data_IF_439823687362
#
_entry.id   IF_439823687362
#
_cell.length_a   1.000
_cell.length_b   1.000
_cell.length_c   1.000
_cell.angle_alpha   90.00
_cell.angle_beta   90.00
_cell.angle_gamma   90.00
#
_symmetry.space_group_name_H-M   'P 1'
#
loop_
_entity.id
_entity.type
_entity.pdbx_description
1 polymer ?
#
# COMPACT_ATOMS: atom_id res chain seq x y z
N UNK A 1 24.75 19.10 -5.40
CA UNK A 1 23.62 19.91 -4.87
C UNK A 1 22.39 18.79 -4.87
N UNK A 2 21.79 18.69 -3.58
CA UNK A 2 20.64 17.58 -3.43
C UNK A 2 19.56 17.98 -3.56
N UNK A 3 18.65 17.21 -4.61
CA UNK A 3 17.21 16.93 -4.69
C UNK A 3 17.14 16.51 -3.67
N UNK A 4 15.35 16.87 -2.88
CA UNK A 4 15.08 16.88 -1.89
C UNK A 4 13.51 16.85 -1.91
N UNK A 5 12.59 15.84 -1.10
CA UNK A 5 10.61 16.50 -1.37
C UNK A 5 10.79 16.38 0.75
N UNK A 6 10.03 17.56 0.65
CA UNK A 6 10.11 18.32 2.05
C UNK A 6 8.29 17.80 1.92
N UNK A 7 7.80 17.82 3.60
CA UNK A 7 6.49 18.11 3.72
C UNK A 7 6.37 19.54 4.31
N UNK A 8 4.98 20.30 4.04
CA UNK A 8 4.76 21.06 4.49
C UNK A 8 3.14 21.02 4.62
N UNK A 9 2.90 22.09 5.63
CA UNK A 9 1.40 22.25 5.87
C UNK A 9 0.87 23.27 5.52
N UNK A 10 0.16 23.70 5.00
CA UNK A 10 -0.71 24.99 4.36
C UNK A 10 -2.09 25.18 4.35
N UNK A 11 -2.54 25.65 4.76
CA UNK A 11 -4.09 26.09 4.92
C UNK A 11 -4.96 24.61 5.79
N UNK A 12 -3.97 24.22 6.39
CA UNK A 12 -4.55 23.10 7.51
C UNK A 12 -4.25 21.98 6.27
N UNK A 13 -4.17 21.71 5.81
CA UNK A 13 -3.18 20.80 4.60
C UNK A 13 -1.68 20.67 4.37
N UNK A 14 -1.59 19.12 4.13
CA UNK A 14 -0.13 18.66 4.14
C UNK A 14 0.13 18.61 2.67
N UNK A 15 1.27 19.09 2.49
CA UNK A 15 1.96 19.25 1.35
C UNK A 15 3.31 18.88 0.61
N UNK A 16 3.66 17.97 -0.23
CA UNK A 16 4.78 17.79 -1.03
C UNK A 16 5.54 18.71 -2.27
N UNK A 17 6.94 19.42 -1.64
CA UNK A 17 7.56 20.19 -2.89
C UNK A 17 9.17 19.33 -3.08
N UNK A 18 9.36 19.41 -4.09
CA UNK A 18 10.32 19.37 -4.75
C UNK A 18 11.50 20.60 -4.04
N UNK A 19 12.50 20.37 -3.66
CA UNK A 19 13.71 21.35 -3.42
C UNK A 19 14.96 20.99 -3.84
N UNK A 20 15.66 22.00 -3.79
CA UNK A 20 17.03 21.94 -4.96
C UNK A 20 17.65 23.21 -3.55
N UNK A 21 18.54 22.38 -2.62
CA UNK A 21 19.08 23.16 -1.67
C UNK A 21 18.05 24.38 -0.61
N UNK A 22 17.30 23.55 -0.33
CA UNK A 22 15.92 24.21 0.09
C UNK A 22 15.34 25.56 -0.44
N UNK A 23 15.74 25.55 -1.51
CA UNK A 23 15.00 25.73 -2.49
C UNK A 23 13.78 25.20 -3.58
N UNK A 24 12.54 25.89 -3.44
CA UNK A 24 11.31 24.99 -4.36
C UNK A 24 11.93 25.52 -5.80
N UNK A 25 11.90 24.15 -6.43
CA UNK A 25 11.99 24.24 -7.70
C UNK A 25 10.42 24.68 -8.76
N UNK A 26 10.77 25.95 -9.55
CA UNK A 26 9.39 26.00 -9.86
C UNK A 26 8.48 25.31 -10.71
N UNK A 27 8.67 24.27 -11.31
CA UNK A 27 8.50 23.73 -12.73
C UNK A 27 7.42 22.59 -12.35
N UNK A 28 8.67 21.83 -11.55
CA UNK A 28 8.40 20.36 -10.79
C UNK A 28 6.87 20.42 -9.80
N UNK A 29 6.85 21.60 -9.22
CA UNK A 29 6.03 22.21 -7.97
C UNK A 29 4.81 22.84 -8.50
N UNK A 30 4.92 23.39 -9.70
CA UNK A 30 3.45 23.50 -10.60
C UNK A 30 3.15 22.42 -11.12
N UNK A 31 3.63 21.38 -11.47
CA UNK A 31 3.43 20.22 -12.19
C UNK A 31 2.38 19.57 -11.07
N UNK A 32 3.23 19.30 -10.08
CA UNK A 32 2.29 18.71 -8.50
C UNK A 32 0.94 19.39 -8.28
N UNK A 33 0.99 20.25 -8.37
CA UNK A 33 -0.08 21.21 -8.18
C UNK A 33 -1.35 21.52 -9.16
N UNK A 34 -1.20 21.42 -10.38
CA UNK A 34 -2.03 21.42 -11.44
C UNK A 34 -2.39 20.10 -11.66
N UNK A 35 -1.35 18.57 -11.90
CA UNK A 35 -1.99 17.83 -12.34
C UNK A 35 -2.00 16.83 -11.26
N UNK A 36 -1.74 16.89 -10.36
CA UNK A 36 -1.37 15.59 -8.91
C UNK A 36 -2.51 16.21 -7.62
N UNK A 37 -3.05 17.50 -7.84
CA UNK A 37 -3.91 17.97 -6.87
C UNK A 37 -4.79 16.94 -6.17
N UNK A 38 -5.25 15.91 -7.04
CA UNK A 38 -6.34 14.68 -6.67
C UNK A 38 -5.22 13.55 -6.00
N UNK A 39 -4.05 13.39 -6.02
CA UNK A 39 -3.54 12.43 -5.37
C UNK A 39 -3.05 12.47 -4.06
N UNK A 40 -3.02 11.12 -3.76
CA UNK A 40 -2.84 10.88 -2.28
C UNK A 40 -1.21 11.53 -1.74
N UNK A 41 -1.04 11.82 -0.84
CA UNK A 41 0.63 12.72 -0.21
C UNK A 41 1.21 11.99 -1.02
N UNK A 42 1.37 10.34 -0.38
CA UNK A 42 2.84 9.60 -0.66
C UNK A 42 2.43 9.48 -2.37
N UNK A 43 1.31 9.62 -2.99
CA UNK A 43 1.91 9.51 -4.48
C UNK A 43 2.52 10.61 -5.09
N UNK A 44 1.78 11.61 -4.31
CA UNK A 44 2.65 13.23 -5.17
C UNK A 44 3.95 12.70 -4.69
N UNK A 45 4.68 12.44 -3.46
CA UNK A 45 5.83 12.26 -3.19
C UNK A 45 6.70 11.49 -3.73
N UNK A 46 5.68 10.22 -4.10
CA UNK A 46 6.71 9.54 -5.05
C UNK A 46 6.84 9.60 -6.60
N UNK A 47 6.12 10.65 -7.33
CA UNK A 47 6.03 11.90 -8.53
C UNK A 47 7.05 12.44 -8.39
N UNK A 48 7.35 13.22 -7.07
CA UNK A 48 8.36 14.60 -7.15
C UNK A 48 9.91 13.47 -6.97
N UNK A 49 9.78 12.45 -6.03
CA UNK A 49 11.13 11.72 -5.87
C UNK A 49 11.46 11.35 -7.85
N UNK A 50 10.64 10.95 -8.43
CA UNK A 50 11.16 10.26 -9.96
C UNK A 50 11.59 11.79 -10.43
N UNK A 51 10.86 12.70 -10.33
CA UNK A 51 11.16 13.98 -11.14
C UNK A 51 12.61 14.42 -10.09
N UNK A 52 12.93 14.37 -9.33
CA UNK A 52 14.59 14.48 -8.57
C UNK A 52 15.47 13.79 -9.42
N UNK A 53 15.03 12.39 -9.93
CA UNK A 53 15.50 11.71 -10.85
C UNK A 53 16.25 12.70 -11.72
N UNK A 54 15.23 12.88 -12.88
CA UNK A 54 15.21 13.40 -14.17
C UNK A 54 15.78 14.76 -14.00
N UNK A 55 15.77 15.46 -12.99
CA UNK A 55 16.25 16.98 -12.67
C UNK A 55 17.87 16.68 -12.41
N UNK A 56 18.21 15.62 -11.79
CA UNK A 56 19.24 15.15 -11.33
C UNK A 56 20.15 14.95 -13.04
N UNK A 57 19.51 13.98 -13.63
CA UNK A 57 20.30 13.46 -14.89
C UNK A 57 19.92 14.88 -16.37
N UNK A 58 19.22 15.56 -15.54
CA UNK A 58 19.21 16.78 -16.49
C UNK A 58 20.47 17.72 -16.23
N UNK A 59 20.66 17.87 -15.13
CA UNK A 59 22.37 18.64 -14.59
C UNK A 59 23.08 17.50 -14.97
N UNK A 60 23.28 16.52 -14.81
CA UNK A 60 24.31 15.82 -15.39
C UNK A 60 24.86 15.88 -16.15
N UNK A 61 23.77 15.80 -17.43
CA UNK A 61 23.78 15.71 -18.87
C UNK A 61 23.98 17.33 -19.58
N UNK A 62 24.00 18.49 -18.92
CA UNK A 62 24.09 19.55 -18.99
C UNK A 62 23.25 20.10 -19.94
N UNK A 63 21.78 19.85 -19.82
CA UNK A 63 20.87 19.20 -20.63
C UNK A 63 19.59 21.04 -19.80
N UNK A 64 19.75 22.20 -19.99
CA UNK A 64 18.70 23.51 -19.49
C UNK A 64 17.39 22.87 -20.46
N UNK A 65 16.52 22.20 -19.62
CA UNK A 65 15.25 21.31 -20.76
C UNK A 65 14.32 23.17 -20.56
N UNK A 66 14.08 23.90 -19.60
CA UNK A 66 13.64 25.05 -19.59
C UNK A 66 13.57 26.21 -20.50
N UNK A 67 15.20 26.58 -20.61
CA UNK A 67 15.51 27.31 -21.73
C UNK A 67 15.41 26.96 -23.20
N UNK A 68 15.69 25.59 -23.31
CA UNK A 68 15.47 24.82 -24.61
C UNK A 68 13.50 25.04 -25.11
N UNK A 69 12.81 25.09 -24.09
CA UNK A 69 11.73 24.71 -24.39
C UNK A 69 11.35 26.43 -24.71
N UNK A 70 11.37 27.13 -23.83
CA UNK A 70 11.54 28.70 -23.97
C UNK A 70 11.80 29.51 -25.28
N UNK A 71 12.98 28.86 -26.18
CA UNK A 71 13.52 29.05 -27.29
C UNK A 71 12.32 29.71 -28.34
N UNK A 72 12.63 30.95 -29.10
CA UNK A 72 11.92 31.04 -30.09
C UNK A 72 12.51 31.55 -31.24
N UNK A 73 12.32 31.23 -32.51
CA UNK A 73 10.75 30.75 -32.73
C UNK A 73 10.11 29.64 -32.52
N UNK A 74 11.54 28.50 -32.42
CA UNK A 74 11.23 27.17 -32.44
C UNK A 74 11.76 26.50 -31.18
N UNK A 75 11.21 25.75 -30.55
CA UNK A 75 11.63 24.93 -29.11
C UNK A 75 12.58 24.09 -29.15
N UNK A 76 13.04 23.54 -28.52
CA UNK A 76 14.07 22.60 -28.43
C UNK A 76 14.04 21.47 -27.47
N UNK A 77 13.35 20.40 -28.03
CA UNK A 77 12.67 19.37 -27.33
C UNK A 77 13.62 18.29 -27.14
N UNK A 78 13.67 17.17 -25.86
CA UNK A 78 14.65 16.08 -26.01
C UNK A 78 14.43 15.32 -27.44
N UNK A 79 15.63 14.80 -27.46
CA UNK A 79 16.07 13.83 -28.53
C UNK A 79 15.77 12.50 -28.11
N UNK A 80 15.65 11.43 -28.70
CA UNK A 80 15.44 9.91 -29.08
C UNK A 80 16.84 9.39 -27.85
N UNK A 81 17.67 9.80 -28.45
CA UNK A 81 18.88 9.45 -27.62
C UNK A 81 19.13 10.06 -26.10
N UNK A 82 18.57 11.19 -26.06
CA UNK A 82 18.34 12.17 -24.42
C UNK A 82 17.42 10.71 -23.39
N UNK A 83 16.18 10.92 -24.41
CA UNK A 83 15.41 10.04 -24.20
C UNK A 83 15.79 8.35 -23.45
N UNK A 84 16.99 7.52 -24.37
CA UNK A 84 17.21 6.39 -23.80
C UNK A 84 18.04 6.87 -23.16
N UNK A 85 19.25 7.81 -22.91
CA UNK A 85 20.72 7.39 -21.57
C UNK A 85 19.24 7.89 -20.39
N UNK A 86 18.00 8.82 -19.92
CA UNK A 86 17.17 8.97 -19.22
C UNK A 86 16.39 7.36 -18.62
N UNK A 87 16.30 6.58 -19.30
CA UNK A 87 15.51 5.48 -19.67
C UNK A 87 16.56 4.04 -18.94
N UNK A 88 17.66 4.35 -19.28
CA UNK A 88 18.48 3.63 -18.39
C UNK A 88 18.95 4.35 -17.15
N UNK A 89 18.82 5.13 -16.70
CA UNK A 89 19.16 5.68 -15.52
C UNK A 89 18.33 5.80 -14.35
N UNK A 90 16.73 5.52 -14.94
CA UNK A 90 15.48 5.35 -14.53
C UNK A 90 15.49 4.10 -13.89
N UNK A 91 16.14 2.95 -14.40
CA UNK A 91 16.51 1.84 -13.68
C UNK A 91 17.99 1.29 -12.67
N UNK A 92 18.18 2.78 -12.22
CA UNK A 92 18.92 2.71 -11.48
C UNK A 92 18.64 3.16 -9.99
N UNK A 93 19.17 2.36 -8.93
CA UNK A 93 19.04 3.09 -7.74
C UNK A 93 19.80 4.79 -7.22
N UNK A 94 19.32 5.02 -6.20
CA UNK A 94 19.57 6.42 -6.21
C UNK A 94 20.98 6.46 -5.26
N UNK A 95 21.92 5.68 -5.26
CA UNK A 95 23.11 5.34 -4.34
C UNK A 95 23.68 5.51 -5.66
N UNK A 96 23.53 4.52 -6.61
CA UNK A 96 24.19 4.42 -7.77
C UNK A 96 24.26 6.09 -8.76
N UNK A 97 23.00 6.30 -9.03
CA UNK A 97 22.85 7.10 -9.79
C UNK A 97 23.92 8.71 -9.20
N UNK A 98 23.89 8.72 -7.63
CA UNK A 98 24.76 9.77 -7.04
C UNK A 98 26.01 9.57 -6.76
N UNK A 99 26.86 8.57 -7.29
CA UNK A 99 28.22 7.99 -7.85
C UNK A 99 28.40 8.18 -9.37
N UNK A 100 27.76 8.27 -9.96
CA UNK A 100 27.72 8.12 -11.49
C UNK A 100 27.86 10.06 -12.02
N UNK A 101 26.91 10.93 -10.90
CA UNK A 101 26.40 12.06 -11.27
C UNK A 101 27.69 12.74 -10.58
N UNK A 102 28.41 12.25 -9.36
CA UNK A 102 29.34 12.65 -9.20
C UNK A 102 30.77 12.40 -9.76
N UNK A 103 30.77 11.70 -11.03
CA UNK A 103 31.79 11.87 -12.54
C UNK A 103 32.61 10.20 -11.65
N UNK A 104 31.78 9.66 -10.78
CA UNK A 104 32.21 8.46 -10.42
C UNK A 104 32.34 7.36 -11.76
N UNK A 105 33.69 6.60 -11.89
CA UNK A 105 33.68 5.53 -12.96
C UNK A 105 33.11 4.32 -12.36
N UNK A 106 32.67 4.05 -12.61
CA UNK A 106 31.68 2.40 -11.79
C UNK A 106 31.85 1.07 -12.54
N UNK A 107 32.16 0.30 -11.60
CA UNK A 107 33.05 -0.97 -12.07
C UNK A 107 31.25 -1.55 -12.72
N UNK A 108 31.38 -2.30 -13.67
CA UNK A 108 29.84 -2.86 -13.90
C UNK A 108 28.98 -3.14 -13.02
N UNK A 109 29.86 -4.50 -12.27
CA UNK A 109 28.89 -4.51 -10.60
C UNK A 109 28.57 -4.20 -10.04
N UNK A 110 29.09 -2.48 -9.37
CA UNK A 110 28.78 -1.48 -9.13
C UNK A 110 27.16 -0.67 -9.02
N UNK A 111 26.38 -0.92 -10.75
CA UNK A 111 25.28 -0.53 -10.81
C UNK A 111 24.27 -1.71 -10.35
N UNK A 112 23.42 -0.86 -8.94
CA UNK A 112 22.74 -1.46 -8.71
C UNK A 112 21.26 -0.91 -9.10
N UNK A 113 20.15 -1.59 -9.31
CA UNK A 113 19.02 -1.56 -9.94
C UNK A 113 17.48 -1.40 -8.58
N UNK A 114 16.99 -0.65 -9.51
CA UNK A 114 15.82 -0.67 -8.62
C UNK A 114 15.31 -1.45 -9.14
N UNK A 115 13.78 -1.95 -8.81
CA UNK A 115 12.50 -2.78 -8.97
C UNK A 115 11.88 -2.67 -10.45
N UNK A 116 11.84 -3.74 -11.37
CA UNK A 116 10.81 -3.19 -13.19
C UNK A 116 9.86 -2.44 -12.61
N UNK A 117 8.87 -2.37 -11.40
CA UNK A 117 8.14 -1.69 -11.11
C UNK A 117 7.88 -0.13 -10.82
N UNK A 118 9.20 -0.18 -10.28
CA UNK A 118 9.77 1.58 -10.08
C UNK A 118 10.58 1.70 -10.78
N UNK A 119 11.03 1.63 -11.60
CA UNK A 119 11.69 1.86 -13.10
C UNK A 119 10.86 2.06 -14.03
N UNK A 120 9.74 1.53 -13.81
CA UNK A 120 8.18 1.82 -14.84
C UNK A 120 7.79 3.20 -14.25
N UNK A 121 7.59 3.24 -13.33
CA UNK A 121 6.57 4.32 -12.64
C UNK A 121 7.60 5.31 -12.44
N UNK A 122 8.96 5.37 -12.47
CA UNK A 122 10.02 6.78 -12.75
C UNK A 122 9.85 7.15 -14.28
N UNK A 123 9.37 6.09 -15.17
CA UNK A 123 9.50 6.67 -16.56
C UNK A 123 8.14 7.14 -17.03
N UNK A 124 7.07 6.30 -16.16
CA UNK A 124 5.42 7.11 -16.52
C UNK A 124 5.45 8.96 -15.93
N UNK A 125 6.14 8.44 -14.79
CA UNK A 125 6.01 10.47 -14.26
C UNK A 125 6.84 11.54 -14.51
N UNK A 126 7.33 10.82 -15.06
CA UNK A 126 8.75 11.94 -16.36
C UNK A 126 8.19 11.82 -17.67
N UNK A 127 7.32 10.61 -18.44
CA UNK A 127 6.73 10.95 -19.33
C UNK A 127 5.26 12.65 -19.09
N UNK A 128 5.12 12.11 -18.11
CA UNK A 128 3.68 12.54 -18.01
C UNK A 128 4.16 14.14 -16.98
N UNK A 129 5.23 14.60 -16.62
CA UNK A 129 5.96 15.97 -16.28
C UNK A 129 6.60 16.52 -17.57
N UNK A 130 6.81 15.95 -18.84
CA UNK A 130 7.55 16.21 -20.25
C UNK A 130 6.29 16.91 -21.01
N UNK A 131 4.90 16.31 -20.43
CA UNK A 131 4.05 16.10 -21.37
C UNK A 131 3.25 17.34 -20.74
N UNK A 132 3.55 17.75 -19.61
CA UNK A 132 3.12 19.15 -19.21
C UNK A 132 3.87 20.12 -19.50
N UNK A 133 4.97 20.17 -19.43
CA UNK A 133 6.29 21.08 -19.67
C UNK A 133 5.96 21.31 -21.28
N UNK A 134 5.66 20.01 -21.85
CA UNK A 134 5.66 20.75 -23.61
C UNK A 134 4.53 21.64 -24.08
N UNK A 135 3.11 21.06 -22.98
CA UNK A 135 2.17 21.67 -23.72
C UNK A 135 2.21 23.30 -23.42
N UNK A 136 2.74 23.43 -21.86
CA UNK A 136 2.80 24.99 -21.56
C UNK A 136 4.06 25.78 -21.95
N UNK A 137 5.12 25.24 -21.90
CA UNK A 137 6.47 26.16 -22.68
C UNK A 137 6.58 25.95 -24.00
N UNK A 138 6.23 24.50 -24.74
CA UNK A 138 6.68 24.53 -26.43
C UNK A 138 5.70 25.62 -27.03
N UNK A 139 6.69 26.11 -28.09
CA UNK A 139 6.43 26.84 -29.03
C UNK A 139 4.81 26.64 -29.80
N UNK A 140 4.24 26.94 -29.74
CA UNK A 140 2.74 27.24 -30.59
C UNK A 140 2.66 26.47 -31.36
N UNK A 141 3.27 26.39 -32.41
CA UNK A 141 3.35 25.67 -33.76
C UNK A 141 3.28 24.30 -33.53
N UNK A 142 4.10 23.42 -32.48
CA UNK A 142 5.18 22.84 -32.41
C UNK A 142 4.63 21.47 -31.20
N UNK A 143 3.71 22.57 -30.34
CA UNK A 143 4.13 21.54 -29.07
C UNK A 143 2.78 20.28 -29.24
N UNK A 144 1.94 20.74 -29.41
CA UNK A 144 0.85 19.22 -30.13
C UNK A 144 1.56 17.86 -30.70
N UNK A 145 2.53 18.13 -31.77
CA UNK A 145 3.16 17.11 -31.96
C UNK A 145 4.11 16.66 -31.12
N UNK A 146 5.12 17.54 -30.53
CA UNK A 146 6.24 17.22 -29.38
C UNK A 146 4.91 16.38 -28.42
N UNK A 147 4.14 16.96 -28.05
CA UNK A 147 3.56 15.89 -26.61
C UNK A 147 3.65 14.87 -27.35
N UNK A 148 2.76 14.30 -28.25
CA UNK A 148 2.49 13.37 -28.99
C UNK A 148 3.55 12.50 -29.55
N UNK A 149 4.79 12.80 -29.59
CA UNK A 149 6.32 12.42 -30.39
C UNK A 149 6.72 11.66 -28.16
N UNK A 150 6.44 12.70 -27.74
CA UNK A 150 7.61 12.08 -26.38
C UNK A 150 6.55 11.29 -25.68
N UNK A 151 5.13 11.57 -25.58
CA UNK A 151 4.23 10.33 -25.30
C UNK A 151 4.50 8.94 -26.05
N UNK A 152 4.87 8.80 -27.33
CA UNK A 152 5.17 7.91 -28.21
C UNK A 152 6.37 7.28 -27.89
N UNK A 153 7.40 8.18 -27.79
CA UNK A 153 8.36 7.36 -27.21
C UNK A 153 8.80 6.72 -25.79
N UNK A 154 8.48 7.33 -24.77
CA UNK A 154 8.37 6.73 -23.91
C UNK A 154 7.41 5.60 -23.65
N UNK A 155 6.64 5.55 -24.42
CA UNK A 155 5.36 4.26 -24.54
C UNK A 155 5.98 2.83 -25.09
N UNK A 156 6.84 3.36 -26.37
CA UNK A 156 7.31 2.43 -26.44
C UNK A 156 8.67 1.84 -25.68
N UNK A 157 9.19 2.41 -25.15
CA UNK A 157 10.23 2.74 -24.39
C UNK A 157 9.79 1.52 -22.87
N UNK A 158 8.68 2.40 -22.56
CA UNK A 158 8.07 1.27 -21.11
C UNK A 158 7.43 -0.01 -21.67
N UNK A 159 6.62 -0.39 -22.85
CA UNK A 159 6.65 -1.38 -23.45
C UNK A 159 7.56 -2.40 -24.00
N UNK A 160 8.85 -2.04 -24.58
CA UNK A 160 10.12 -2.79 -24.59
C UNK A 160 10.59 -3.19 -23.21
N UNK A 161 10.67 -2.73 -22.25
CA UNK A 161 11.13 -2.99 -20.63
C UNK A 161 10.51 -4.10 -20.15
N UNK A 162 8.79 -4.29 -20.63
CA UNK A 162 8.12 -5.05 -20.46
C UNK A 162 7.99 -6.31 -19.99
N UNK A 163 8.01 -7.44 -19.36
CA UNK A 163 8.18 -9.17 -19.43
C UNK A 163 7.13 -9.35 -20.33
N UNK A 164 7.56 -10.55 -21.70
CA UNK A 164 6.93 -10.85 -22.60
C UNK A 164 5.73 -12.04 -22.10
N UNK A 165 6.07 -12.46 -20.84
CA UNK A 165 4.59 -13.08 -20.22
C UNK A 165 4.86 -12.90 -18.56
N UNK A 166 3.59 -12.71 -17.81
CA UNK A 166 3.53 -12.67 -16.47
C UNK A 166 3.89 -13.80 -15.63
N UNK A 167 4.88 -13.98 -14.72
CA UNK A 167 5.05 -15.05 -14.05
C UNK A 167 3.98 -14.54 -12.77
N UNK A 168 3.38 -15.59 -12.53
CA UNK A 168 2.19 -15.34 -11.67
C UNK A 168 3.14 -16.65 -10.20
N UNK A 169 3.66 -15.57 -9.29
CA UNK A 169 4.31 -16.50 -8.20
C UNK A 169 3.21 -17.05 -7.76
N UNK A 170 3.31 -18.38 -7.70
CA UNK A 170 2.58 -19.43 -7.30
C UNK A 170 2.58 -19.39 -5.04
N UNK A 171 3.99 -18.30 -4.77
CA UNK A 171 4.09 -18.91 -3.30
C UNK A 171 3.81 -17.31 -2.48
N UNK A 172 3.41 -16.50 -3.81
CA UNK A 172 2.92 -15.23 -2.90
C UNK A 172 1.32 -14.71 -2.63
N UNK A 173 1.08 -15.71 -2.45
CA UNK A 173 0.00 -15.70 -1.88
C UNK A 173 -0.11 -15.35 -0.72
N UNK A 174 -0.85 -14.34 -0.23
CA UNK A 174 -1.13 -13.85 1.36
C UNK A 174 -2.73 -14.20 2.16
N UNK A 175 -2.21 -14.31 3.75
CA UNK A 175 -3.47 -14.47 4.33
C UNK A 175 -2.86 -15.96 5.27
N UNK A 176 -3.76 -16.26 6.31
CA UNK A 176 -3.15 -16.89 7.18
C UNK A 176 -4.01 -18.14 7.74
N UNK A 177 -2.86 -19.51 7.41
CA UNK A 177 -3.75 -20.82 8.04
C UNK A 177 -4.12 -20.95 8.98
N UNK A 178 -5.25 -21.52 9.76
CA UNK A 178 -6.44 -21.81 10.90
C UNK A 178 -5.06 -21.74 11.67
N UNK A 179 -4.07 -22.33 11.87
CA UNK A 179 -3.11 -22.52 12.90
C UNK A 179 -2.52 -21.11 13.60
N UNK A 180 -2.09 -20.88 12.25
CA UNK A 180 -1.50 -19.50 12.37
C UNK A 180 -2.59 -18.45 12.58
N UNK A 181 -3.41 -18.48 12.83
CA UNK A 181 -4.22 -17.52 13.16
C UNK A 181 -4.81 -17.57 14.81
N UNK A 182 -4.77 -19.04 15.07
CA UNK A 182 -4.94 -19.73 16.43
C UNK A 182 -3.81 -19.21 17.09
N UNK A 183 -3.03 -19.56 16.91
CA UNK A 183 -1.65 -18.80 17.47
C UNK A 183 -1.33 -18.04 17.68
N UNK A 184 -1.65 -16.84 16.28
CA UNK A 184 -1.33 -15.81 16.66
C UNK A 184 -2.59 -14.75 17.44
N UNK A 185 -3.75 -15.66 18.08
CA UNK A 185 -4.61 -14.49 18.46
C UNK A 185 -4.41 -15.25 20.44
N UNK A 186 -3.75 -16.44 20.35
CA UNK A 186 -3.37 -17.24 21.71
C UNK A 186 -2.19 -16.22 22.65
N UNK A 187 -0.80 -15.74 21.06
CA UNK A 187 0.46 -15.39 21.88
C UNK A 187 -0.07 -13.68 22.23
N UNK A 188 -0.60 -13.20 21.12
CA UNK A 188 -1.13 -11.96 21.40
C UNK A 188 -2.45 -11.08 22.55
N UNK A 189 -2.76 -12.27 23.08
CA UNK A 189 -4.07 -12.04 23.78
C UNK A 189 -3.05 -12.06 25.55
N UNK A 190 -4.09 -10.88 25.61
CA UNK A 190 -3.10 -10.27 26.76
C UNK A 190 -2.68 -11.03 28.26
N UNK A 191 -3.76 -11.79 28.31
CA UNK A 191 -3.52 -12.75 29.63
C UNK A 191 -2.27 -14.02 29.43
N UNK A 192 -1.87 -14.48 27.84
CA UNK A 192 -1.28 -15.30 27.71
C UNK A 192 0.14 -14.63 28.24
N UNK A 193 0.87 -15.73 28.82
CA UNK A 193 2.40 -16.10 29.32
C UNK A 193 3.41 -15.87 28.44
N UNK A 194 2.76 -15.86 27.02
CA UNK A 194 3.79 -16.34 25.83
C UNK A 194 3.55 -14.60 24.85
N UNK A 195 3.28 -14.16 25.58
CA UNK A 195 2.67 -12.48 25.00
C UNK A 195 4.06 -11.57 25.01
N UNK A 196 4.97 -11.51 24.15
CA UNK A 196 6.31 -10.74 24.55
C UNK A 196 6.12 -8.76 24.59
N UNK A 197 5.08 -8.85 25.20
CA UNK A 197 4.91 -6.96 24.87
C UNK A 197 4.41 -7.02 27.07
N UNK A 198 5.51 -6.23 27.52
CA UNK A 198 6.23 -6.02 28.65
C UNK A 198 5.31 -5.43 29.60
N UNK A 199 4.33 -4.37 29.50
CA UNK A 199 3.21 -4.12 30.13
C UNK A 199 1.60 -4.34 29.49
N UNK A 200 0.93 -4.37 30.49
CA UNK A 200 -0.86 -4.82 30.00
C UNK A 200 -1.35 -3.77 29.16
N UNK A 201 -0.71 -2.82 29.39
CA UNK A 201 -1.42 -1.78 28.03
C UNK A 201 -1.00 -1.95 27.17
N UNK A 202 0.40 -1.96 26.92
CA UNK A 202 1.03 -2.46 25.51
C UNK A 202 0.36 -3.70 24.70
N UNK A 203 0.45 -4.69 25.43
CA UNK A 203 -0.80 -5.84 25.58
C UNK A 203 -1.42 -5.69 25.29
N UNK A 204 -2.81 -4.88 25.82
CA UNK A 204 -4.23 -5.17 25.55
C UNK A 204 -4.45 -3.70 23.84
N UNK A 205 -3.30 -3.13 23.96
CA UNK A 205 -3.51 -1.87 22.94
C UNK A 205 -3.26 -2.35 21.73
N UNK A 206 -1.99 -3.67 21.65
CA UNK A 206 -1.64 -4.56 20.45
C UNK A 206 -2.62 -5.40 20.24
N UNK A 207 -3.39 -5.88 21.32
CA UNK A 207 -4.58 -6.97 20.85
C UNK A 207 -5.42 -6.10 20.49
N UNK A 208 -6.20 -5.06 20.56
CA UNK A 208 -6.88 -3.84 19.67
C UNK A 208 -6.44 -3.89 18.37
N UNK A 209 -5.13 -3.88 17.90
CA UNK A 209 -4.54 -3.93 16.98
C UNK A 209 -4.57 -4.79 16.08
N UNK A 210 -4.52 -6.55 16.78
CA UNK A 210 -4.89 -7.32 16.13
C UNK A 210 -6.30 -7.71 15.50
N UNK A 211 -6.95 -7.28 16.43
CA UNK A 211 -8.45 -6.97 16.10
C UNK A 211 -9.35 -6.71 15.17
N UNK A 212 -8.72 -5.19 15.09
CA UNK A 212 -9.08 -4.02 13.91
C UNK A 212 -8.51 -4.88 12.67
N UNK A 213 -7.16 -5.39 12.48
CA UNK A 213 -6.55 -6.26 11.05
C UNK A 213 -7.52 -7.40 10.98
N UNK A 214 -7.96 -8.11 11.77
CA UNK A 214 -7.97 -10.27 11.42
C UNK A 214 -9.87 -9.70 11.43
N UNK A 215 -10.48 -9.16 12.47
CA UNK A 215 -11.86 -9.26 12.12
C UNK A 215 -12.65 -7.87 11.37
N UNK A 216 -12.08 -7.10 11.55
CA UNK A 216 -12.27 -5.51 10.45
C UNK A 216 -11.91 -5.42 8.95
N UNK A 217 -10.44 -5.95 9.03
CA UNK A 217 -9.87 -6.04 8.13
C UNK A 217 -9.36 -4.72 7.83
N UNK A 218 -9.37 -3.47 8.94
CA UNK A 218 -8.40 -2.56 8.74
C UNK A 218 -6.89 -2.18 7.73
N UNK A 219 -6.76 -1.19 6.83
CA UNK A 219 -5.28 -1.08 6.79
C UNK A 219 -4.72 -0.27 7.93
N UNK A 220 -3.32 -0.36 7.62
CA UNK A 220 -2.74 -0.07 9.15
C UNK A 220 -3.14 1.73 9.40
N UNK A 221 -3.26 2.50 8.11
CA UNK A 221 -3.40 3.63 8.39
C UNK A 221 -4.48 4.48 9.11
N UNK A 222 -5.47 2.91 8.69
CA UNK A 222 -6.92 3.27 9.24
C UNK A 222 -6.73 3.13 10.70
N UNK A 223 -6.67 2.19 11.28
CA UNK A 223 -5.87 1.63 12.38
C UNK A 223 -5.68 2.80 13.09
N UNK A 224 -4.42 3.63 12.96
CA UNK A 224 -3.72 4.98 13.40
C UNK A 224 -4.86 5.67 13.45
N UNK A 225 -5.43 6.07 12.48
CA UNK A 225 -6.73 7.28 12.47
C UNK A 225 -8.07 7.61 13.60
N UNK A 226 -8.50 6.55 13.63
CA UNK A 226 -9.17 6.11 14.94
C UNK A 226 -9.21 6.94 15.51
N UNK A 227 -10.61 7.67 16.04
CA UNK A 227 -10.72 8.41 17.00
C UNK A 227 -11.59 8.17 18.40
N UNK A 228 -11.97 8.17 19.48
CA UNK A 228 -12.59 7.84 20.30
C UNK A 228 -13.72 8.80 20.38
N UNK A 229 -14.23 9.88 19.13
CA UNK A 229 -15.52 9.96 18.84
C UNK A 229 -16.04 9.51 17.60
N UNK A 230 -14.98 8.19 16.68
CA UNK A 230 -15.83 7.29 15.82
C UNK A 230 -16.35 6.23 16.29
N UNK A 231 -16.45 6.03 17.50
CA UNK A 231 -17.10 4.97 18.41
C UNK A 231 -18.38 5.13 18.80
N UNK A 232 -19.28 4.27 18.05
CA UNK A 232 -20.83 4.39 18.27
C UNK A 232 -21.14 3.50 19.51
N UNK A 233 -20.79 3.31 20.68
CA UNK A 233 -21.09 2.21 21.87
C UNK A 233 -22.59 1.57 21.84
N UNK A 234 -23.61 2.67 21.50
CA UNK A 234 -24.89 1.95 21.48
C UNK A 234 -25.10 0.81 20.47
N UNK A 235 -24.69 1.35 19.53
CA UNK A 235 -24.98 0.31 18.29
C UNK A 235 -23.62 -0.61 17.82
N UNK A 236 -22.69 -0.43 18.98
CA UNK A 236 -21.36 -1.23 18.45
C UNK A 236 -20.88 -1.20 16.87
N UNK A 237 -20.67 0.15 16.72
CA UNK A 237 -20.52 0.96 15.34
C UNK A 237 -18.95 1.61 15.32
N UNK A 238 -18.18 1.29 14.55
CA UNK A 238 -17.00 2.36 13.87
C UNK A 238 -17.24 2.61 13.24
N UNK A 239 -17.19 4.28 13.06
CA UNK A 239 -16.96 4.76 11.83
C UNK A 239 -15.44 4.73 11.65
N UNK A 240 -14.94 4.08 10.33
CA UNK A 240 -13.85 4.25 9.46
C UNK A 240 -13.55 5.51 8.52
N UNK A 241 -13.48 6.72 8.73
CA UNK A 241 -13.44 7.84 8.12
C UNK A 241 -12.08 8.63 8.46
N UNK A 242 -11.78 9.39 7.38
CA UNK A 242 -10.61 10.02 7.21
C UNK A 242 -10.42 11.49 7.96
N UNK A 243 -9.28 12.04 8.47
CA UNK A 243 -9.32 13.03 9.20
C UNK A 243 -10.06 14.92 7.92
N UNK A 244 -10.82 15.28 8.67
CA UNK A 244 -11.43 16.21 8.23
C UNK A 244 -10.40 17.43 8.21
N UNK A 245 -9.91 17.81 9.20
CA UNK A 245 -8.34 18.90 9.60
C UNK A 245 -7.28 17.84 9.78
N UNK A 246 -6.05 17.89 9.22
CA UNK A 246 -4.77 17.21 9.24
C UNK A 246 -3.57 17.85 10.01
N UNK A 247 -4.27 19.23 10.59
CA UNK A 247 -3.36 19.84 11.41
C UNK A 247 -3.77 18.94 12.73
N UNK A 248 -4.77 18.01 12.96
CA UNK A 248 -5.07 17.78 14.45
C UNK A 248 -4.01 15.95 14.20
N UNK A 249 -3.34 15.81 13.52
CA UNK A 249 -2.25 14.68 14.17
C UNK A 249 -1.33 15.32 13.78
N UNK A 250 -0.45 15.60 15.14
CA UNK A 250 0.82 15.92 15.12
C UNK A 250 2.06 15.14 15.09
N UNK A 251 1.54 13.94 14.22
CA UNK A 251 2.77 13.09 13.89
C UNK A 251 3.54 13.64 12.78
N UNK A 252 5.07 13.64 12.51
CA UNK A 252 5.64 14.10 11.47
C UNK A 252 5.25 13.04 10.35
N UNK A 253 5.45 11.99 10.00
CA UNK A 253 4.56 11.24 9.45
C UNK A 253 3.08 10.51 9.51
N UNK A 254 2.50 11.29 9.08
CA UNK A 254 0.79 11.17 9.33
C UNK A 254 0.90 9.99 8.77
N UNK A 255 -0.52 9.33 9.01
CA UNK A 255 -1.35 8.30 8.33
C UNK A 255 -2.24 8.74 7.10
N UNK A 256 -2.32 7.83 5.96
CA UNK A 256 -2.89 8.28 4.79
C UNK A 256 -3.92 7.28 4.75
N UNK A 257 -5.20 7.58 4.75
CA UNK A 257 -6.75 7.24 4.31
C UNK A 257 -6.51 7.12 2.89
N UNK A 258 -6.61 5.67 2.34
CA UNK A 258 -6.46 5.60 1.19
C UNK A 258 -7.67 4.77 0.07
N UNK A 259 -9.06 4.70 1.24
CA UNK A 259 -9.89 3.75 1.61
C UNK A 259 -11.70 4.40 1.34
N UNK A 260 -12.65 3.89 0.92
CA UNK A 260 -14.12 4.97 0.99
C UNK A 260 -14.27 4.67 2.85
N UNK A 261 -14.68 5.90 3.38
CA UNK A 261 -15.39 5.94 4.44
C UNK A 261 -16.66 4.76 4.72
N UNK A 262 -16.62 4.62 5.87
CA UNK A 262 -17.77 2.79 6.04
C UNK A 262 -17.97 3.34 7.56
N UNK A 263 -19.02 2.74 7.83
CA UNK A 263 -19.68 2.51 9.16
C UNK A 263 -19.20 0.80 9.48
N UNK A 264 -18.84 0.47 10.26
CA UNK A 264 -18.26 -1.02 10.27
C UNK A 264 -19.12 -1.64 11.75
N UNK A 265 -19.91 -2.38 12.18
CA UNK A 265 -20.02 -3.49 13.29
C UNK A 265 -19.15 -4.10 14.07
N UNK A 266 -18.66 -3.81 15.05
CA UNK A 266 -17.59 -4.11 16.05
C UNK A 266 -18.14 -6.05 16.63
N UNK A 267 -17.50 -6.46 17.07
CA UNK A 267 -17.70 -7.81 17.64
C UNK A 267 -17.56 -7.44 19.33
N UNK A 268 -17.78 -8.22 19.85
CA UNK A 268 -18.67 -8.19 21.25
C UNK A 268 -16.76 -7.90 21.78
N UNK A 269 -16.00 -9.03 21.93
CA UNK A 269 -14.75 -8.75 22.06
C UNK A 269 -13.93 -7.09 21.86
N UNK A 270 -13.62 -6.91 20.31
CA UNK A 270 -12.92 -5.53 20.04
C UNK A 270 -13.87 -4.52 20.85
N UNK A 271 -15.16 -4.61 21.17
CA UNK A 271 -15.81 -3.47 22.01
C UNK A 271 -15.46 -3.43 23.13
N UNK A 272 -15.64 -4.77 23.82
CA UNK A 272 -14.89 -4.90 25.13
C UNK A 272 -13.31 -4.74 25.39
N UNK A 273 -12.84 -4.70 24.74
CA UNK A 273 -11.24 -4.59 24.44
C UNK A 273 -11.14 -3.18 24.49
N UNK A 274 -11.79 -2.30 23.74
CA UNK A 274 -11.41 -1.32 23.65
C UNK A 274 -11.54 -0.34 24.79
N UNK A 275 -13.00 -0.44 25.31
CA UNK A 275 -13.25 0.08 26.37
C UNK A 275 -12.72 -0.47 27.59
N UNK A 276 -12.15 -1.50 27.96
CA UNK A 276 -11.31 -1.24 28.93
C UNK A 276 -10.01 -0.74 28.71
N UNK A 277 -9.69 -0.67 27.52
CA UNK A 277 -8.34 0.32 27.27
C UNK A 277 -8.34 1.14 27.40
N UNK A 278 -9.48 2.32 26.74
CA UNK A 278 -10.04 3.68 26.65
C UNK A 278 -9.89 3.65 28.66
N UNK A 279 -11.10 3.01 29.43
CA UNK A 279 -11.10 3.51 30.68
C UNK A 279 -9.64 2.94 32.19
N UNK A 280 -8.72 2.16 31.75
CA UNK A 280 -7.62 1.85 32.28
C UNK A 280 -6.92 2.23 31.54
N UNK A 281 -6.11 2.06 30.28
CA UNK A 281 -4.86 2.89 29.84
C UNK A 281 -4.49 3.51 29.39
N UNK A 282 -5.61 4.41 28.64
CA UNK A 282 -5.50 5.46 27.20
C UNK A 282 -5.17 6.90 28.29
N UNK A 283 -5.49 7.02 29.39
CA UNK A 283 -5.16 8.48 29.62
C UNK A 283 -4.49 8.05 30.84
N UNK A 284 -3.54 6.90 30.75
CA UNK A 284 -2.19 7.02 32.42
C UNK A 284 -1.67 8.16 32.50
N UNK A 285 -1.64 8.51 33.88
CA UNK A 285 -1.32 9.55 34.21
C UNK A 285 0.32 9.79 34.34
N UNK A 286 0.92 10.58 33.87
CA UNK A 286 2.76 10.68 34.15
C UNK A 286 3.23 11.15 35.29
N UNK A 287 4.91 11.44 35.40
CA UNK A 287 5.28 12.23 36.68
C UNK A 287 5.30 13.77 36.05
N UNK A 288 4.75 13.91 34.87
CA UNK A 288 5.07 15.15 34.47
C UNK A 288 3.42 16.11 34.23
N UNK A 289 2.59 15.37 35.16
CA UNK A 289 1.03 16.10 35.41
C UNK A 289 0.06 15.09 34.08
N UNK A 290 -0.49 15.65 33.54
CA UNK A 290 -2.00 15.21 32.88
C UNK A 290 -1.59 14.53 31.63
N UNK A 291 -2.03 13.38 31.41
CA UNK A 291 -2.07 12.56 29.81
C UNK A 291 -1.78 13.32 28.79
N UNK A 292 -1.04 12.89 27.86
CA UNK A 292 -0.77 13.76 26.27
C UNK A 292 -1.77 13.33 25.48
N UNK A 293 -2.70 12.01 26.03
CA UNK A 293 -3.74 11.55 25.14
C UNK A 293 -4.83 12.41 25.28
N UNK A 294 -4.83 13.38 26.34
CA UNK A 294 -6.05 14.40 26.39
C UNK A 294 -5.87 15.38 24.98
N UNK A 295 -4.74 15.82 24.78
CA UNK A 295 -4.77 17.16 23.61
C UNK A 295 -4.92 16.03 22.31
N UNK A 296 -5.24 15.07 21.84
CA UNK A 296 -5.63 14.95 20.34
C UNK A 296 -6.77 13.63 20.59
N UNK A 297 -7.88 13.24 19.35
CA UNK A 297 -8.53 12.43 19.54
C UNK A 297 -8.20 11.06 19.32
N UNK A 298 -7.00 10.43 18.80
CA UNK A 298 -6.90 9.08 18.34
C UNK A 298 -6.61 8.18 19.67
N UNK A 299 -7.22 7.12 19.14
CA UNK A 299 -7.42 6.21 20.05
C UNK A 299 -6.28 5.39 20.47
N UNK A 300 -5.36 4.74 19.51
CA UNK A 300 -3.91 4.55 19.75
C UNK A 300 -2.75 5.15 19.88
N UNK A 301 -2.64 5.17 21.47
CA UNK A 301 -1.55 6.03 22.27
C UNK A 301 -0.18 5.26 22.35
N UNK A 302 0.94 5.97 22.39
CA UNK A 302 2.32 5.39 23.51
C UNK A 302 2.18 5.44 24.54
N UNK A 303 2.74 4.27 24.77
CA UNK A 303 3.05 4.01 26.58
C UNK A 303 4.17 3.61 26.97
N UNK A 304 5.26 4.03 26.14
CA UNK A 304 6.72 4.42 26.24
C UNK A 304 7.18 5.61 26.38
N UNK A 305 8.45 5.91 25.81
CA UNK A 305 9.40 6.98 25.66
C UNK A 305 8.18 8.65 25.32
N UNK A 306 6.92 8.29 24.37
CA UNK A 306 6.29 9.19 23.93
C UNK A 306 5.32 9.22 24.53
N UNK A 307 4.75 8.50 26.29
CA UNK A 307 3.29 8.11 26.59
C UNK A 307 2.71 9.36 26.31
N UNK A 308 1.48 8.72 25.96
CA UNK A 308 0.04 9.07 25.87
C UNK A 308 -0.05 9.85 23.95
N UNK A 309 1.27 10.22 23.47
CA UNK A 309 1.28 10.91 22.19
C UNK A 309 0.50 9.55 21.10
N UNK A 310 0.10 10.26 20.05
CA UNK A 310 -0.45 9.33 18.76
C UNK A 310 0.58 8.45 18.34
N UNK A 311 0.14 7.02 18.57
CA UNK A 311 0.75 5.80 18.03
C UNK A 311 1.25 6.04 16.59
N UNK A 312 2.44 6.02 16.42
CA UNK A 312 3.50 6.16 15.11
C UNK A 312 3.09 5.15 14.13
N UNK A 313 3.50 5.45 13.08
CA UNK A 313 3.11 4.07 11.75
C UNK A 313 4.42 3.32 12.34
N UNK A 314 5.75 3.52 11.84
CA UNK A 314 6.74 2.79 12.62
C UNK A 314 6.34 1.91 14.07
N UNK A 315 5.48 2.53 15.06
CA UNK A 315 5.52 1.78 16.67
C UNK A 315 4.64 0.20 15.89
N UNK A 316 3.33 0.65 15.00
CA UNK A 316 2.38 -0.44 14.66
C UNK A 316 3.03 -1.17 13.65
N UNK A 317 4.38 -0.66 12.97
CA UNK A 317 4.50 -1.56 12.33
C UNK A 317 6.22 -2.78 13.07
N UNK A 318 6.14 -2.31 13.86
CA UNK A 318 6.97 -2.69 14.90
C UNK A 318 6.43 -3.88 16.12
N UNK A 319 4.85 -4.19 15.73
CA UNK A 319 4.23 -4.76 16.75
C UNK A 319 4.37 -6.70 16.41
N UNK A 320 4.27 -7.17 15.17
CA UNK A 320 4.17 -8.00 14.70
C UNK A 320 6.04 -8.61 14.37
N UNK A 321 6.57 -7.79 14.11
CA UNK A 321 8.23 -8.62 14.06
C UNK A 321 8.62 -8.77 15.62
N UNK A 322 7.84 -8.56 16.77
CA UNK A 322 8.36 -9.00 17.98
C UNK A 322 7.54 -10.34 18.55
N UNK A 323 6.40 -10.15 17.75
CA UNK A 323 6.03 -11.73 18.29
C UNK A 323 6.65 -12.65 17.21
N UNK A 324 7.28 -12.40 16.15
CA UNK A 324 8.02 -12.73 15.40
C UNK A 324 9.38 -13.66 15.56
N UNK A 325 9.63 -13.32 16.55
CA UNK A 325 10.98 -13.43 17.57
C UNK A 325 10.40 -14.52 18.56
N UNK A 326 9.26 -14.33 18.88
CA UNK A 326 8.93 -15.44 20.03
C UNK A 326 8.09 -16.63 19.69
N UNK A 327 7.86 -16.41 18.31
CA UNK A 327 7.02 -17.42 17.51
C UNK A 327 7.29 -17.54 16.00
N UNK A 328 8.44 -17.63 15.68
CA UNK A 328 9.31 -17.66 14.74
C UNK A 328 8.30 -18.43 13.16
N UNK A 329 7.55 -19.10 13.12
CA UNK A 329 6.28 -19.42 12.26
C UNK A 329 5.41 -18.56 12.10
N UNK A 330 5.53 -17.40 12.53
CA UNK A 330 4.35 -16.28 12.85
C UNK A 330 5.30 -15.10 12.08
N UNK A 331 7.01 -15.07 11.92
CA UNK A 331 7.48 -14.15 11.40
C UNK A 331 6.83 -13.42 10.16
N UNK A 332 6.55 -13.82 9.40
CA UNK A 332 6.18 -13.51 8.21
C UNK A 332 4.76 -12.54 8.16
N UNK A 333 4.21 -12.42 9.53
CA UNK A 333 3.15 -11.47 9.31
C UNK A 333 3.43 -10.50 9.76
N UNK A 334 2.64 -9.63 9.07
CA UNK A 334 2.80 -8.13 9.19
C UNK A 334 1.39 -7.71 8.59
N UNK A 335 0.79 -6.09 8.92
CA UNK A 335 -0.85 -5.94 9.51
C UNK A 335 -1.26 -5.89 7.81
N UNK A 336 -1.12 -5.65 6.62
CA UNK A 336 -1.56 -5.98 5.48
C UNK A 336 -2.14 -7.65 5.17
N UNK A 337 -1.04 -8.61 5.80
CA UNK A 337 -1.57 -10.00 5.72
C UNK A 337 -3.05 -10.39 6.64
N UNK A 338 -2.81 -9.42 7.53
CA UNK A 338 -4.35 -9.55 8.67
C UNK A 338 -5.44 -9.32 7.66
N UNK A 339 -5.35 -8.15 6.75
CA UNK A 339 -6.66 -8.09 6.09
C UNK A 339 -6.94 -8.92 4.96
N UNK A 340 -5.37 -9.51 4.25
CA UNK A 340 -5.87 -10.56 3.26
C UNK A 340 -6.95 -11.81 3.88
N UNK A 341 -6.47 -12.30 5.37
CA UNK A 341 -7.01 -12.95 6.26
C UNK A 341 -8.43 -12.80 6.15
N UNK A 342 -8.69 -11.26 6.41
CA UNK A 342 -10.25 -10.74 6.97
C UNK A 342 -11.45 -10.99 5.59
N UNK A 343 -10.37 -10.80 4.66
CA UNK A 343 -11.26 -11.27 3.14
C UNK A 343 -11.49 -12.68 2.69
N UNK A 344 -10.66 -13.20 3.02
CA UNK A 344 -11.02 -14.92 3.21
C UNK A 344 -11.59 -15.29 3.88
N UNK A 345 -11.82 -14.72 5.66
CA UNK A 345 -12.34 -15.37 6.52
C UNK A 345 -14.18 -14.85 6.26
N UNK A 346 -14.45 -13.59 5.86
CA UNK A 346 -15.29 -12.98 5.22
C UNK A 346 -16.07 -13.83 4.17
N UNK A 347 -15.23 -14.40 2.89
CA UNK A 347 -15.77 -15.24 2.08
C UNK A 347 -15.75 -16.41 2.63
N UNK A 348 -15.49 -16.90 3.75
CA UNK A 348 -15.74 -18.53 4.23
C UNK A 348 -17.03 -18.14 5.22
N UNK A 349 -17.27 -17.10 6.04
CA UNK A 349 -18.73 -17.08 6.27
C UNK A 349 -19.85 -16.88 6.10
N UNK A 350 -19.79 -16.41 4.09
CA UNK A 350 -20.73 -16.19 3.54
C UNK A 350 -20.90 -17.33 2.57
N UNK A 351 -19.91 -18.65 2.69
CA UNK A 351 -19.96 -19.69 1.83
C UNK A 351 -21.48 -20.60 1.71
N UNK A 352 -22.29 -20.98 2.55
CA UNK A 352 -23.50 -21.64 3.03
C UNK A 352 -24.50 -20.46 1.65
N UNK A 353 -24.54 -19.16 2.31
CA UNK A 353 -25.13 -18.70 1.00
C UNK A 353 -24.61 -18.30 -0.47
N UNK A 354 -23.43 -18.19 -0.17
CA UNK A 354 -23.19 -17.97 -1.89
C UNK A 354 -23.40 -19.27 -2.39
N UNK A 355 -23.56 -20.62 -1.86
CA UNK A 355 -23.79 -22.00 -2.62
C UNK A 355 -25.25 -21.85 -2.89
N UNK A 356 -25.79 -21.18 -2.88
CA UNK A 356 -27.27 -21.45 -3.16
C UNK A 356 -27.88 -20.41 -4.22
N UNK A 357 -27.20 -19.30 -4.53
CA UNK A 357 -26.68 -18.55 -5.64
C UNK A 357 -26.27 -18.79 -7.02
N UNK A 358 -27.24 -18.24 -7.97
CA UNK A 358 -25.93 -18.61 -9.37
C UNK A 358 -25.28 -18.04 -9.75
N UNK A 359 -24.28 -18.51 -10.50
CA UNK A 359 -22.70 -17.76 -10.39
C UNK A 359 -22.58 -15.91 -10.74
N UNK A 360 -23.94 -15.63 -11.42
CA UNK A 360 -23.90 -14.54 -11.65
C UNK A 360 -24.41 -13.81 -10.23
N UNK A 361 -25.07 -13.98 -9.38
CA UNK A 361 -25.63 -13.04 -8.38
C UNK A 361 -24.72 -13.88 -7.26
N UNK A 362 -24.11 -14.53 -7.16
CA UNK A 362 -22.41 -15.04 -6.36
C UNK A 362 -21.48 -14.13 -6.57
N UNK A 363 -21.54 -13.48 -7.67
CA UNK A 363 -20.20 -12.74 -7.99
C UNK A 363 -20.15 -11.18 -7.52
N UNK A 364 -21.91 -10.86 -7.88
CA UNK A 364 -22.27 -9.50 -7.63
C UNK A 364 -22.16 -9.28 -6.09
N UNK A 365 -22.92 -10.22 -5.38
CA UNK A 365 -23.09 -10.18 -3.64
C UNK A 365 -21.53 -10.30 -3.22
N UNK A 366 -20.49 -11.25 -4.05
CA UNK A 366 -19.17 -11.13 -3.38
C UNK A 366 -18.19 -9.55 -3.68
N UNK A 367 -18.79 -9.26 -4.62
CA UNK A 367 -18.20 -7.98 -4.57
C UNK A 367 -19.06 -6.79 -4.58
N UNK A 368 -20.15 -6.88 -4.15
CA UNK A 368 -20.92 -5.39 -3.71
C UNK A 368 -20.20 -5.72 -2.01
N UNK A 369 -20.11 -7.10 -1.26
CA UNK A 369 -20.04 -7.06 0.11
C UNK A 369 -18.69 -6.63 0.75
N UNK A 370 -17.81 -7.36 -0.31
CA UNK A 370 -16.29 -7.20 -0.04
C UNK A 370 -15.80 -5.48 -0.43
N UNK A 371 -16.36 -5.06 -1.62
CA UNK A 371 -15.94 -3.26 -1.55
C UNK A 371 -16.84 -2.51 -0.58
N UNK A 372 -17.95 -2.75 0.22
CA UNK A 372 -18.11 -2.07 1.21
C UNK A 372 -17.32 -2.01 2.17
N UNK A 373 -17.25 -3.49 3.02
CA UNK A 373 -16.84 -3.92 4.10
C UNK A 373 -15.00 -3.39 3.98
N UNK A 374 -14.37 -3.25 2.89
CA UNK A 374 -13.14 -3.19 2.58
C UNK A 374 -13.03 -1.40 2.60
N UNK A 375 -13.64 -1.06 1.67
CA UNK A 375 -13.65 0.18 1.50
C UNK A 375 -13.02 0.26 -0.05
N UNK A 376 -13.32 -0.63 -0.79
CA UNK A 376 -12.69 -0.21 -2.49
C UNK A 376 -13.88 0.54 -3.24
N UNK A 377 -12.76 1.14 -4.44
CA UNK A 377 -13.84 1.67 -5.55
C UNK A 377 -14.84 0.66 -5.62
N UNK A 378 -16.18 1.08 -5.62
CA UNK A 378 -17.11 0.34 -7.20
C UNK A 378 -16.37 -1.03 -8.21
N UNK A 379 -15.54 0.14 -9.03
CA UNK A 379 -14.52 -0.29 -10.04
C UNK A 379 -13.40 -1.25 -9.48
N UNK A 380 -13.11 -1.70 -8.26
CA UNK A 380 -11.49 -1.98 -8.05
C UNK A 380 -11.58 -3.31 -8.01
N UNK A 381 -10.41 -3.91 -8.81
CA UNK A 381 -10.16 -5.32 -8.87
C UNK A 381 -9.65 -5.99 -7.79
N UNK A 382 -9.98 -5.16 -6.65
CA UNK A 382 -8.72 -5.44 -5.23
C UNK A 382 -9.77 -6.67 -4.05
N UNK A 383 -11.38 -6.87 -4.54
CA UNK A 383 -12.04 -7.88 -3.85
C UNK A 383 -11.36 -9.20 -4.42
N UNK A 384 -10.73 -9.25 -5.93
CA UNK A 384 -9.95 -10.98 -6.81
C UNK A 384 -9.17 -10.79 -6.20
N UNK A 385 -8.30 -9.65 -6.15
CA UNK A 385 -7.10 -9.68 -5.63
C UNK A 385 -6.84 -10.22 -4.14
N UNK A 386 -7.15 -10.23 -3.22
CA UNK A 386 -7.59 -10.11 -2.16
C UNK A 386 -7.84 -11.73 -1.64
N UNK A 387 -9.08 -11.59 -2.30
CA UNK A 387 -9.58 -13.48 -2.27
C UNK A 387 -9.30 -14.41 -2.86
N UNK A 388 -8.10 -13.97 -4.05
CA UNK A 388 -7.16 -15.51 -4.44
C UNK A 388 -6.65 -16.57 -3.71
N UNK A 389 -6.38 -16.44 -1.93
CA UNK A 389 -5.84 -17.37 -1.34
C UNK A 389 -7.22 -18.27 -1.66
N UNK A 390 -8.69 -17.82 -1.15
CA UNK A 390 -10.00 -18.51 -1.11
C UNK A 390 -10.21 -19.13 -2.26
N UNK A 391 -10.37 -18.35 -3.55
CA UNK A 391 -10.05 -18.95 -4.78
C UNK A 391 -9.38 -20.10 -5.24
N UNK A 392 -8.19 -20.22 -4.97
CA UNK A 392 -7.63 -21.05 -5.32
C UNK A 392 -7.54 -22.42 -3.77
N UNK A 393 -7.99 -22.18 -2.86
CA UNK A 393 -8.34 -23.29 -1.92
C UNK A 393 -9.91 -23.92 -2.81
N UNK A 394 -11.06 -22.84 -2.79
CA UNK A 394 -12.23 -23.50 -3.58
C UNK A 394 -11.61 -24.71 -5.20
N UNK A 395 -10.47 -24.23 -5.66
CA UNK A 395 -10.29 -24.78 -7.20
C UNK A 395 -9.46 -26.44 -6.44
N UNK A 396 -9.17 -25.82 -5.35
CA UNK A 396 -7.70 -27.22 -4.78
C UNK A 396 -8.82 -28.25 -4.56
N UNK A 397 -10.01 -27.99 -3.88
CA UNK A 397 -10.81 -28.53 -3.43
C UNK A 397 -11.88 -29.33 -4.47
N UNK A 398 -11.83 -28.45 -5.50
CA UNK A 398 -12.74 -28.64 -6.64
C UNK A 398 -11.90 -29.98 -7.54
N UNK A 399 -10.70 -29.76 -7.49
CA UNK A 399 -9.35 -30.34 -8.32
C UNK A 399 -9.73 -31.83 -7.36
N UNK A 400 -9.66 -32.06 -6.47
CA UNK A 400 -9.45 -33.16 -5.35
C UNK A 400 -10.46 -33.97 -5.71
N UNK A 401 -12.04 -33.46 -5.46
CA UNK A 401 -13.14 -34.15 -5.64
C UNK A 401 -13.06 -34.69 -7.16
N UNK A 402 -12.76 -33.72 -8.19
CA UNK A 402 -12.64 -34.76 -9.77
C UNK A 402 -11.14 -35.80 -9.52
N UNK A 403 -10.50 -35.71 -8.89
CA UNK A 403 -9.60 -36.72 -9.09
C UNK A 403 -10.47 -37.88 -8.44
N UNK A 404 -10.82 -38.05 -7.17
CA UNK A 404 -11.60 -38.85 -6.69
C UNK A 404 -12.43 -39.72 -7.82
N UNK A 405 -13.50 -38.71 -8.04
CA UNK A 405 -14.38 -39.21 -9.37
C UNK A 405 -13.46 -40.01 -10.11
N UNK A 406 -12.66 -39.19 -10.99
CA UNK A 406 -11.61 -40.24 -11.93
C UNK A 406 -10.85 -41.33 -11.54
N UNK A 407 -10.25 -41.53 -10.23
CA UNK A 407 -9.72 -42.65 -9.85
C UNK A 407 -11.34 -43.50 -9.45
N UNK A 408 -12.28 -43.49 -9.60
CA UNK A 408 -13.26 -44.37 -9.40
C UNK A 408 -13.53 -44.98 -10.95
N UNK A 409 -13.61 -44.31 -11.60
CA UNK A 409 -13.66 -44.29 -13.29
C UNK A 409 -12.74 -45.17 -13.45
N UNK A 410 -11.59 -44.89 -13.07
CA UNK A 410 -10.35 -45.82 -13.68
C UNK A 410 -10.69 -47.41 -12.97
N UNK A 411 -10.57 -47.22 -11.95
CA UNK A 411 -11.06 -48.60 -11.05
C UNK A 411 -12.11 -49.37 -11.63
N UNK A 412 -13.14 -48.94 -11.98
CA UNK A 412 -14.48 -49.59 -12.75
C UNK A 412 -13.97 -50.07 -14.16
N UNK A 413 -12.93 -48.88 -14.82
CA UNK A 413 -12.65 -49.66 -16.29
C UNK A 413 -11.57 -51.10 -15.92
N UNK A 414 -9.98 -50.71 -15.02
CA UNK A 414 -9.31 -51.59 -14.62
C UNK A 414 -10.22 -52.92 -14.12
N UNK A 415 -10.78 -52.68 -13.67
CA UNK A 415 -11.70 -54.55 -12.76
C UNK A 415 -12.52 -54.89 -14.07
N UNK A 416 -13.11 -54.20 -14.87
CA UNK A 416 -13.83 -54.51 -16.51
C UNK A 416 -12.93 -55.51 -17.15
N UNK A 417 -11.51 -54.57 -17.22
CA UNK A 417 -10.41 -55.30 -17.91
C UNK A 417 -9.82 -56.91 -17.48
N UNK A 418 -9.74 -56.81 -16.13
CA UNK A 418 -9.92 -58.06 -15.36
C UNK A 418 -11.17 -58.96 -15.50
N UNK A 419 -11.66 -58.86 -15.50
CA UNK A 419 -13.19 -60.14 -16.00
C UNK A 419 -13.29 -60.37 -17.24
N UNK A 420 -12.33 -59.77 -17.95
CA UNK A 420 -12.27 -60.34 -19.57
C UNK A 420 -14.16 -59.55 -20.65
N UNK A 421 -14.26 -58.70 -19.60
CA UNK A 421 -15.23 -57.85 -20.10
C UNK A 421 -15.59 -56.64 -20.95
N UNK A 422 -14.08 -56.41 -21.43
CA UNK A 422 -13.78 -55.39 -22.29
C UNK A 422 -13.27 -56.89 -23.49
N UNK A 423 -13.88 -56.95 -24.61
CA UNK A 423 -13.82 -57.08 -25.75
C UNK A 423 -12.82 -55.54 -26.59
#
# INVERSE_FOLDING_TARGET
MGHQVIEQVVNAARRKLLVQDLIPLYYPNLYATFELSGKALETTKKYLEHLAVFEGFLAFSSIDLISRLEQRPKSNYLTDSEISRFVSDAGFLKETLAKKYAGMRLHPTAYKSVGKVHAKQRLEAVRDYLIFLYDKLGDHSTRYEAVDDVRRRFNRKIKAASPGWKKTRIDEMKGLTSQERDRLLEIMNPKSAENPFANDAVKLRNYIILLLGLDMGLRRSEMLLIKTSDIHWHSRQLAVVNLEDESLDPRKVAPQFKTHERMLEMSGDLDEAINEYEAKYRFRITHKGSSQARKHPFLLVSHRRNEGKPMSIKALDGVFPRVGKVAPDLAHIHPHILRHDSVCTMLESMRQELEQLTPEDRTTQVQKTLTWMFGWSPESSMPGLYGAKFWKEETDKAMKKRSDKFKTVRQTVEDRIRKGVVK
#
